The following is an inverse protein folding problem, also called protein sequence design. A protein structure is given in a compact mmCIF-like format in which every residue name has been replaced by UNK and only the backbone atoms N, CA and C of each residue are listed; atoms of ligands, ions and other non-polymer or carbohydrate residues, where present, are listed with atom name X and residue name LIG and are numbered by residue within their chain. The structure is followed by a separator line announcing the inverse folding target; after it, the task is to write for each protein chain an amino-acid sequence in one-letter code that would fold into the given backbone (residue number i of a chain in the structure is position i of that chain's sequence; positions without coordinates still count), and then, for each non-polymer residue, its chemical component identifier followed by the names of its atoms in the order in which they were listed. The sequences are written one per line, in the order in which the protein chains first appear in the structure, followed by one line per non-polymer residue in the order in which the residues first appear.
data_IF_936842061984
#
_entry.id   IF_936842061984
#
_cell.length_a   1.000
_cell.length_b   1.000
_cell.length_c   1.000
_cell.angle_alpha   90.00
_cell.angle_beta   90.00
_cell.angle_gamma   90.00
#
_symmetry.space_group_name_H-M   'P 1'
#
loop_
_entity.id
_entity.type
_entity.pdbx_description
1 polymer ?
#
# COMPACT_ATOMS: atom_id res chain seq x y z
N UNK A 1 -15.20 -7.28 10.84
CA UNK A 1 -14.40 -7.84 12.33
C UNK A 1 -14.21 -6.91 13.18
N UNK A 2 -15.21 -6.96 14.36
CA UNK A 2 -15.82 -5.91 14.76
C UNK A 2 -15.74 -5.66 16.44
N UNK A 3 -15.85 -7.17 16.91
CA UNK A 3 -15.47 -7.20 18.29
C UNK A 3 -13.56 -6.97 18.47
N UNK A 4 -13.64 -6.77 19.76
CA UNK A 4 -12.41 -7.07 20.61
C UNK A 4 -12.18 -8.55 20.71
N UNK A 5 -12.91 -9.44 21.04
CA UNK A 5 -12.53 -10.66 20.87
C UNK A 5 -12.26 -10.73 19.61
N UNK A 6 -12.90 -10.63 18.24
CA UNK A 6 -12.56 -11.15 17.12
C UNK A 6 -11.02 -10.38 16.70
N UNK A 7 -10.53 -9.15 17.31
CA UNK A 7 -9.46 -8.40 16.60
C UNK A 7 -8.10 -8.89 17.92
N UNK A 8 -8.70 -9.65 19.19
CA UNK A 8 -7.74 -10.72 19.48
C UNK A 8 -7.28 -12.45 18.89
N UNK A 9 -7.83 -12.64 18.59
CA UNK A 9 -7.99 -14.12 17.81
C UNK A 9 -7.42 -13.30 16.46
N UNK A 10 -7.44 -12.77 15.88
CA UNK A 10 -6.57 -11.83 14.73
C UNK A 10 -5.44 -11.78 14.51
N UNK A 11 -4.81 -10.49 15.68
CA UNK A 11 -3.67 -10.30 16.36
C UNK A 11 -3.01 -11.82 16.66
N UNK A 12 -3.40 -12.80 17.02
CA UNK A 12 -2.87 -14.12 18.20
C UNK A 12 -2.32 -15.06 16.37
N UNK A 13 -2.88 -14.91 15.52
CA UNK A 13 -2.82 -15.58 14.76
C UNK A 13 -1.51 -14.66 13.54
N UNK A 14 -1.99 -13.88 13.95
CA UNK A 14 -0.83 -12.64 12.29
C UNK A 14 0.49 -12.81 13.31
N UNK A 15 0.61 -12.72 14.63
CA UNK A 15 1.95 -12.71 15.40
C UNK A 15 2.18 -14.40 16.02
N UNK A 16 1.51 -14.89 15.30
CA UNK A 16 2.14 -16.58 15.61
C UNK A 16 1.86 -16.77 16.93
N UNK A 17 0.99 -16.45 17.84
CA UNK A 17 1.09 -16.22 19.37
C UNK A 17 0.07 -17.24 19.74
N UNK A 18 0.32 -18.09 20.82
CA UNK A 18 -0.59 -19.08 21.39
C UNK A 18 -1.39 -18.60 22.23
N UNK A 19 -2.79 -18.32 23.37
CA UNK A 19 -3.44 -18.49 24.58
C UNK A 19 -1.83 -18.33 25.51
N UNK A 20 -1.55 -19.18 25.62
CA UNK A 20 -0.42 -19.52 26.50
C UNK A 20 0.61 -18.67 26.81
N UNK A 21 0.67 -18.25 25.28
CA UNK A 21 2.14 -17.32 25.49
C UNK A 21 1.36 -15.92 26.40
N UNK A 22 0.74 -15.35 25.38
CA UNK A 22 -0.22 -13.96 25.90
C UNK A 22 0.02 -14.70 27.68
N UNK A 23 -1.24 -15.70 28.21
CA UNK A 23 -1.30 -15.84 29.43
C UNK A 23 0.39 -15.49 30.31
N UNK A 24 1.34 -15.52 29.64
CA UNK A 24 2.61 -15.81 30.09
C UNK A 24 3.14 -14.39 30.27
N UNK A 25 3.07 -13.46 29.29
CA UNK A 25 3.39 -12.48 29.22
C UNK A 25 2.76 -11.33 29.75
N UNK A 26 1.15 -11.66 30.15
CA UNK A 26 0.29 -10.16 30.61
C UNK A 26 0.55 -10.73 32.24
N UNK A 27 0.21 -11.91 32.59
CA UNK A 27 -0.13 -12.10 33.53
C UNK A 27 -1.53 -12.48 34.06
N UNK A 28 -2.22 -12.29 32.84
CA UNK A 28 -4.08 -12.75 32.91
C UNK A 28 -3.92 -14.03 33.11
N UNK A 29 -5.14 -14.35 33.88
CA UNK A 29 -5.24 -15.89 34.00
C UNK A 29 -5.67 -16.48 33.55
N UNK A 30 -5.41 -17.69 32.71
CA UNK A 30 -6.13 -18.57 31.54
C UNK A 30 -7.63 -18.44 31.71
N UNK A 31 -8.46 -18.35 32.85
CA UNK A 31 -9.65 -18.76 32.88
C UNK A 31 -10.36 -17.00 32.54
N UNK A 32 -9.92 -16.08 32.73
CA UNK A 32 -9.69 -14.65 32.47
C UNK A 32 -9.68 -14.27 30.41
N UNK A 33 -8.66 -14.65 30.54
CA UNK A 33 -8.40 -14.75 28.95
C UNK A 33 -9.09 -15.22 27.98
N UNK A 34 -9.66 -16.60 28.60
CA UNK A 34 -10.53 -17.31 27.66
C UNK A 34 -11.59 -16.78 27.35
N UNK A 35 -12.52 -15.90 28.39
CA UNK A 35 -13.58 -15.12 28.38
C UNK A 35 -13.58 -14.00 27.43
N UNK A 36 -12.36 -13.52 27.56
CA UNK A 36 -11.99 -12.42 26.59
C UNK A 36 -12.44 -12.97 25.08
N UNK A 37 -11.46 -14.14 24.62
CA UNK A 37 -11.53 -14.85 23.57
C UNK A 37 -13.32 -15.29 23.04
N UNK A 38 -13.69 -15.74 23.85
CA UNK A 38 -15.29 -15.93 23.88
C UNK A 38 -16.22 -14.77 23.65
N UNK A 39 -15.68 -14.08 24.10
CA UNK A 39 -16.42 -12.31 24.06
C UNK A 39 -17.34 -12.43 25.20
N UNK A 40 -17.35 -13.50 26.00
CA UNK A 40 -18.29 -13.37 27.04
C UNK A 40 -18.05 -12.14 28.24
N UNK A 41 -16.83 -11.09 28.03
CA UNK A 41 -16.43 -10.46 28.82
C UNK A 41 -15.00 -9.73 28.04
N UNK A 42 -15.50 -7.96 28.03
CA UNK A 42 -14.27 -7.33 27.23
C UNK A 42 -13.51 -7.29 28.77
N UNK A 43 -12.21 -7.50 28.35
CA UNK A 43 -10.69 -6.43 29.01
C UNK A 43 -11.08 -5.41 29.63
N UNK A 44 -10.54 -5.08 30.65
CA UNK A 44 -10.24 -3.45 31.37
C UNK A 44 -9.40 -3.39 30.43
N UNK A 45 -9.26 -1.50 30.50
CA UNK A 45 -8.42 -0.82 29.86
C UNK A 45 -6.77 -1.15 30.15
N UNK A 46 -6.42 -1.64 31.73
CA UNK A 46 -5.29 -2.12 32.30
C UNK A 46 -4.80 -3.46 31.60
N UNK A 47 -5.56 -4.44 31.53
CA UNK A 47 -5.61 -5.62 30.70
C UNK A 47 -5.82 -5.50 29.13
N UNK A 48 -6.43 -4.71 28.56
CA UNK A 48 -6.42 -4.38 27.23
C UNK A 48 -4.79 -3.78 26.61
N UNK A 49 -4.26 -2.82 27.50
CA UNK A 49 -2.81 -2.37 27.71
C UNK A 49 -1.77 -3.67 27.29
N UNK A 50 -1.68 -4.68 28.34
CA UNK A 50 -1.16 -5.61 28.66
C UNK A 50 -0.89 -6.46 27.24
N UNK A 51 -2.36 -6.62 27.16
CA UNK A 51 -3.13 -7.63 25.95
C UNK A 51 -1.92 -7.08 24.36
N UNK A 52 -1.94 -4.91 24.31
CA UNK A 52 -1.88 -4.99 22.57
C UNK A 52 -0.46 -5.12 22.59
N UNK A 53 0.49 -4.58 24.15
CA UNK A 53 1.70 -4.98 24.29
C UNK A 53 2.57 -6.40 23.89
N UNK A 54 1.72 -7.37 24.53
CA UNK A 54 1.66 -8.97 24.37
C UNK A 54 1.98 -9.15 23.19
N UNK A 55 0.69 -8.82 22.35
CA UNK A 55 0.25 -9.10 20.72
C UNK A 55 1.15 -8.00 19.87
N UNK A 56 2.32 -6.48 20.33
CA UNK A 56 3.00 -5.66 19.39
C UNK A 56 1.47 -5.08 18.69
N UNK A 57 0.20 -4.87 19.21
CA UNK A 57 -0.55 -4.02 18.09
C UNK A 57 -0.70 -2.47 18.73
N UNK A 58 -1.31 -1.80 17.83
CA UNK A 58 -1.81 -0.57 17.99
C UNK A 58 -3.39 -0.51 19.15
N UNK A 59 -3.13 -0.16 20.49
CA UNK A 59 -4.25 -0.20 21.38
C UNK A 59 -5.47 0.57 21.10
N UNK A 60 -5.81 1.36 20.54
CA UNK A 60 -6.65 2.26 19.25
C UNK A 60 -7.36 1.16 18.54
N UNK A 61 -6.60 0.62 17.67
CA UNK A 61 -6.62 -0.84 17.02
C UNK A 61 -7.36 -1.82 17.24
N UNK A 62 -6.75 -2.58 18.94
CA UNK A 62 -7.51 -2.87 19.67
C UNK A 62 -8.54 -3.08 19.78
N UNK A 63 -9.31 -1.78 20.42
CA UNK A 63 -10.48 -0.78 21.28
C UNK A 63 -11.56 -1.35 19.94
N UNK A 64 -11.00 -1.15 18.81
CA UNK A 64 -11.74 -1.28 17.40
C UNK A 64 -11.91 -0.37 16.81
N UNK A 65 -11.22 0.75 17.33
CA UNK A 65 -10.90 1.99 15.64
C UNK A 65 -10.16 1.65 14.63
N UNK A 66 -10.47 1.87 13.27
CA UNK A 66 -9.89 2.00 12.18
C UNK A 66 -8.82 2.93 11.94
N UNK A 67 -7.83 2.20 13.08
CA UNK A 67 -5.93 2.58 12.44
C UNK A 67 -5.77 1.33 12.20
N UNK A 68 -4.29 1.04 11.24
CA UNK A 68 -3.14 -0.01 11.24
C UNK A 68 -3.41 -0.63 12.59
N UNK A 69 -3.30 -2.06 12.64
CA UNK A 69 -2.85 -3.09 13.77
C UNK A 69 -1.95 -2.77 14.33
N UNK A 70 -0.57 -2.69 13.78
CA UNK A 70 0.54 -2.58 14.35
C UNK A 70 1.11 -0.96 14.77
N UNK A 71 1.61 -0.77 15.61
CA UNK A 71 2.05 1.12 15.99
C UNK A 71 3.05 1.58 15.07
N UNK A 72 2.81 2.30 14.68
CA UNK A 72 3.06 3.11 14.23
C UNK A 72 3.83 4.10 14.67
N UNK A 73 5.25 3.31 14.47
CA UNK A 73 6.51 3.98 15.05
C UNK A 73 6.48 5.50 14.54
N UNK A 74 6.55 6.41 15.58
CA UNK A 74 6.76 8.05 15.18
C UNK A 74 7.77 8.30 14.14
N UNK A 75 8.69 6.76 13.79
CA UNK A 75 10.10 7.15 13.40
C UNK A 75 10.16 6.30 11.93
N UNK A 76 8.43 5.69 11.64
CA UNK A 76 8.34 5.05 10.15
C UNK A 76 7.09 5.58 9.82
N UNK A 77 6.71 7.15 9.62
CA UNK A 77 6.32 8.02 8.94
C UNK A 77 6.30 7.67 7.35
N UNK A 78 7.21 6.91 7.17
CA UNK A 78 7.14 6.34 5.59
C UNK A 78 5.83 5.83 5.16
N UNK A 79 4.77 6.81 4.46
CA UNK A 79 4.03 6.60 3.78
C UNK A 79 3.87 5.21 2.75
N UNK A 80 3.40 4.11 3.15
CA UNK A 80 3.86 3.11 2.35
C UNK A 80 2.28 2.16 1.28
N UNK A 81 3.00 1.81 0.45
CA UNK A 81 2.25 1.64 -0.93
C UNK A 81 1.96 0.22 -0.56
N UNK A 82 0.51 -0.32 -0.53
CA UNK A 82 0.38 -1.99 -0.19
C UNK A 82 -1.04 -1.89 -1.17
N UNK A 83 -0.83 -3.21 -2.09
CA UNK A 83 -1.09 -3.54 -3.58
C UNK A 83 -2.15 -5.03 -3.18
N UNK A 84 -3.32 -4.67 -3.53
CA UNK A 84 -4.33 -5.16 -2.90
C UNK A 84 -4.88 -5.97 -4.94
N UNK A 85 -4.73 -7.34 -5.05
CA UNK A 85 -5.03 -7.92 -6.07
C UNK A 85 -6.77 -7.45 -6.38
N UNK A 86 -6.91 -7.09 -7.70
CA UNK A 86 -8.34 -6.14 -8.61
C UNK A 86 -8.81 -7.01 -9.22
N UNK A 87 -9.63 -8.50 -8.36
CA UNK A 87 -10.27 -9.58 -8.74
C UNK A 87 -11.51 -9.14 -9.23
N UNK A 88 -12.10 -7.80 -9.53
CA UNK A 88 -13.49 -7.15 -9.40
C UNK A 88 -13.17 -5.86 -10.15
N UNK A 89 -12.29 -5.57 -11.10
CA UNK A 89 -11.98 -4.54 -11.98
C UNK A 89 -12.96 -4.71 -13.26
N UNK A 90 -14.11 -4.77 -12.79
CA UNK A 90 -15.33 -4.48 -14.48
C UNK A 90 -14.90 -3.34 -15.26
N UNK A 91 -14.05 -2.47 -15.52
CA UNK A 91 -14.03 -1.24 -16.00
C UNK A 91 -12.69 -1.26 -17.01
N UNK A 92 -11.46 -2.02 -17.21
CA UNK A 92 -10.56 -0.99 -17.39
C UNK A 92 -9.39 -2.33 -18.28
N UNK A 93 -9.79 -3.24 -18.17
CA UNK A 93 -8.74 -4.75 -18.19
C UNK A 93 -9.19 -6.21 -18.06
N UNK A 94 -10.14 -6.32 -18.27
CA UNK A 94 -10.90 -7.55 -17.68
C UNK A 94 -9.94 -8.92 -18.90
N UNK A 95 -9.72 -9.44 -17.85
CA UNK A 95 -8.69 -10.73 -18.71
C UNK A 95 -7.40 -10.47 -17.26
N UNK A 96 -6.75 -9.90 -17.24
CA UNK A 96 -5.72 -10.37 -16.22
C UNK A 96 -5.36 -10.83 -15.08
N UNK A 97 -5.21 -11.49 -14.52
CA UNK A 97 -4.74 -12.28 -12.94
C UNK A 97 -3.53 -10.87 -12.32
N UNK A 98 -2.77 -9.84 -13.06
CA UNK A 98 -1.64 -8.90 -12.71
C UNK A 98 -2.04 -7.87 -12.41
N UNK A 99 -3.53 -7.09 -11.98
CA UNK A 99 -3.90 -6.12 -11.83
C UNK A 99 -4.11 -5.50 -10.66
N UNK A 100 -3.72 -4.75 -9.80
CA UNK A 100 -3.40 -4.21 -8.41
C UNK A 100 -4.02 -2.76 -8.87
N UNK A 101 -4.59 -2.55 -7.07
CA UNK A 101 -4.46 -1.23 -6.91
C UNK A 101 -3.76 -1.23 -5.72
N UNK A 102 -2.89 -0.19 -5.86
CA UNK A 102 -1.97 0.49 -4.95
C UNK A 102 -2.43 1.34 -3.63
N UNK A 103 -2.38 0.97 -2.45
CA UNK A 103 -3.55 2.16 -1.85
C UNK A 103 -2.27 2.34 -1.14
N UNK A 104 -2.48 3.75 -0.50
CA UNK A 104 -1.10 4.54 0.78
C UNK A 104 -2.08 4.61 1.93
N UNK A 105 -1.65 4.16 2.50
CA UNK A 105 -1.94 5.06 4.14
C UNK A 105 -1.67 6.61 4.12
N UNK A 106 -3.16 7.28 4.62
CA UNK A 106 -3.15 8.37 4.80
C UNK A 106 -4.19 8.74 5.84
N UNK A 107 -3.96 9.48 6.85
CA UNK A 107 -5.22 10.03 7.68
C UNK A 107 -5.87 8.79 8.52
N UNK A 108 -5.04 7.61 8.44
CA UNK A 108 -5.70 6.33 8.92
C UNK A 108 -6.92 5.81 8.37
N UNK A 109 -7.16 6.00 7.08
CA UNK A 109 -7.44 5.26 5.73
C UNK A 109 -6.41 5.08 4.35
N UNK A 110 -7.09 3.77 4.12
CA UNK A 110 -6.26 2.87 3.09
C UNK A 110 -6.53 4.21 1.77
N UNK A 111 -6.17 5.17 0.72
CA UNK A 111 -6.59 5.74 0.21
C UNK A 111 -5.72 5.15 -1.23
N UNK A 112 -6.83 4.64 -2.41
CA UNK A 112 -6.27 4.49 -3.63
C UNK A 112 -5.70 5.29 -4.53
N UNK A 113 -4.46 5.20 -5.26
CA UNK A 113 -3.86 6.01 -5.66
C UNK A 113 -3.14 5.80 -7.12
N UNK A 114 -2.94 4.83 -6.92
CA UNK A 114 -2.49 3.56 -8.78
C UNK A 114 -3.53 2.84 -8.81
N UNK A 115 -3.91 2.39 -10.30
CA UNK A 115 -3.99 0.85 -10.65
C UNK A 115 -2.37 0.91 -11.62
N UNK A 116 -2.23 -1.09 -10.86
CA UNK A 116 -1.70 -1.43 -11.42
C UNK A 116 -1.24 -2.09 -11.80
N UNK A 117 -0.16 -2.62 -13.56
CA UNK A 117 -0.65 -3.67 -13.96
C UNK A 117 0.96 -4.49 -13.81
N UNK A 118 1.14 -5.85 -13.67
CA UNK A 118 2.59 -6.07 -13.45
C UNK A 118 2.61 -6.94 -14.16
N UNK A 119 3.49 -7.24 -15.17
CA UNK A 119 3.85 -8.23 -16.26
C UNK A 119 5.26 -8.80 -15.79
N UNK A 120 4.45 -10.08 -14.81
CA UNK A 120 5.37 -11.12 -14.17
C UNK A 120 6.78 -11.46 -15.13
N UNK A 121 6.68 -11.98 -16.72
CA UNK A 121 7.56 -12.04 -17.61
C UNK A 121 8.50 -11.29 -17.53
N UNK A 122 8.27 -10.06 -17.71
CA UNK A 122 9.24 -8.99 -17.84
C UNK A 122 9.67 -8.19 -16.72
N UNK A 123 9.46 -8.62 -15.09
CA UNK A 123 9.39 -8.20 -14.26
C UNK A 123 9.58 -6.23 -14.38
N UNK A 124 8.35 -6.10 -15.05
CA UNK A 124 8.03 -4.62 -14.79
C UNK A 124 6.46 -4.21 -14.76
N UNK A 125 6.24 -2.93 -14.19
CA UNK A 125 5.22 -2.29 -13.42
C UNK A 125 4.63 -1.54 -14.03
N UNK A 126 3.59 -1.04 -14.69
CA UNK A 126 2.85 0.06 -15.16
C UNK A 126 1.99 0.90 -13.86
N UNK A 127 1.95 1.85 -13.91
CA UNK A 127 1.92 2.93 -12.73
C UNK A 127 0.98 3.74 -13.15
N UNK A 128 -0.55 3.81 -13.18
CA UNK A 128 -1.45 4.77 -13.77
C UNK A 128 -2.21 5.48 -12.52
N UNK A 129 -1.51 6.81 -11.84
CA UNK A 129 -2.94 7.34 -11.14
C UNK A 129 -3.88 7.59 -10.71
N UNK A 130 -4.62 7.42 -9.88
CA UNK A 130 -5.60 7.98 -9.60
C UNK A 130 -6.07 9.23 -9.51
N UNK A 131 -6.55 9.84 -10.61
CA UNK A 131 -6.58 11.27 -10.68
C UNK A 131 -8.13 11.58 -9.35
N UNK A 132 -7.80 11.44 -8.04
CA UNK A 132 -9.02 11.95 -7.40
C UNK A 132 -9.07 13.17 -6.88
N UNK A 133 -9.90 14.20 -7.71
CA UNK A 133 -10.06 15.52 -6.97
C UNK A 133 -8.72 16.02 -5.93
N UNK A 134 -8.93 17.01 -5.19
CA UNK A 134 -8.17 18.14 -5.05
C UNK A 134 -7.00 17.71 -4.70
N UNK A 135 -6.02 16.53 -4.37
CA UNK A 135 -4.35 16.04 -4.93
C UNK A 135 -3.86 15.78 -5.94
N UNK A 136 -4.58 15.52 -7.22
CA UNK A 136 -4.33 14.59 -8.18
C UNK A 136 -2.64 15.62 -8.63
N UNK A 137 -2.60 16.40 -8.49
CA UNK A 137 -1.65 18.08 -9.08
C UNK A 137 -0.27 17.00 -8.14
N UNK A 138 -0.76 16.03 -7.42
CA UNK A 138 1.04 15.69 -6.27
C UNK A 138 1.51 14.09 -7.54
N UNK A 139 0.35 13.67 -8.13
CA UNK A 139 0.64 12.59 -9.16
C UNK A 139 0.63 12.67 -10.90
N UNK A 140 0.79 14.29 -10.89
CA UNK A 140 1.04 14.40 -12.74
C UNK A 140 2.62 14.30 -12.62
N UNK A 141 3.66 13.77 -11.93
CA UNK A 141 5.01 14.00 -12.12
C UNK A 141 5.11 12.39 -11.63
N UNK A 142 6.33 11.89 -11.92
CA UNK A 142 6.71 10.37 -11.43
C UNK A 142 7.21 11.20 -9.86
N UNK A 143 6.73 10.09 -8.84
CA UNK A 143 6.76 10.17 -7.28
C UNK A 143 8.30 10.38 -7.15
N UNK A 144 8.97 11.18 -6.56
CA UNK A 144 10.61 11.65 -6.23
C UNK A 144 10.93 10.67 -5.12
N UNK A 145 9.75 9.74 -4.47
CA UNK A 145 10.63 8.72 -3.80
C UNK A 145 11.03 7.62 -4.32
N UNK A 146 11.16 7.44 -5.77
CA UNK A 146 11.74 6.49 -6.87
C UNK A 146 13.09 6.39 -6.77
N UNK A 147 13.95 8.14 -6.26
CA UNK A 147 15.10 7.86 -6.63
C UNK A 147 15.99 8.47 -5.59
N UNK A 148 15.51 8.03 -4.83
CA UNK A 148 16.33 8.27 -2.92
C UNK A 148 16.38 6.38 -2.31
N UNK A 149 17.70 6.14 -2.41
CA UNK A 149 17.78 5.08 -1.94
C UNK A 149 17.08 4.71 -0.60
N UNK A 150 16.80 5.90 0.31
CA UNK A 150 15.84 5.63 1.44
C UNK A 150 14.28 5.52 1.55
N UNK A 151 14.15 5.82 0.19
CA UNK A 151 12.72 6.22 0.21
C UNK A 151 12.11 5.03 -0.94
N UNK A 152 12.16 4.77 -1.81
CA UNK A 152 12.43 3.47 -2.83
C UNK A 152 11.34 2.99 -2.02
N UNK A 153 12.12 2.23 -1.32
CA UNK A 153 11.25 1.21 0.02
C UNK A 153 9.66 1.46 0.20
N UNK A 154 9.02 2.55 -0.42
CA UNK A 154 7.69 3.21 -0.31
C UNK A 154 7.08 2.22 -0.94
N UNK A 155 7.39 2.29 -2.42
CA UNK A 155 6.68 1.37 -3.49
C UNK A 155 7.21 0.08 -3.45
N UNK A 156 8.03 -0.33 -3.36
CA UNK A 156 8.96 -1.42 -3.33
C UNK A 156 8.89 -2.51 -2.58
N UNK A 157 8.68 -2.66 -1.02
CA UNK A 157 8.72 -3.23 0.13
C UNK A 157 7.69 -4.54 -0.25
N UNK A 158 6.54 -4.24 -1.03
CA UNK A 158 5.57 -5.47 -0.97
C UNK A 158 5.55 -5.70 -2.60
N UNK A 159 6.79 -5.62 -3.35
CA UNK A 159 7.27 -6.45 -4.47
C UNK A 159 6.77 -7.73 -4.60
N UNK A 160 7.66 -8.27 -3.49
CA UNK A 160 7.59 -9.92 -3.61
C UNK A 160 6.22 -10.50 -3.86
N UNK A 161 5.11 -9.88 -2.93
CA UNK A 161 3.67 -10.22 -2.62
C UNK A 161 2.93 -9.99 -4.52
N UNK A 162 3.62 -9.09 -5.41
CA UNK A 162 2.88 -9.37 -6.41
C UNK A 162 3.60 -9.72 -7.60
N UNK A 163 4.94 -10.85 -6.84
CA UNK A 163 5.97 -11.51 -7.99
C UNK A 163 6.59 -10.71 -8.63
N UNK A 164 7.32 -9.04 -8.57
CA UNK A 164 8.28 -8.66 -8.83
C UNK A 164 9.57 -8.55 -8.31
N UNK A 165 10.98 -8.61 -8.80
CA UNK A 165 12.07 -8.71 -8.15
C UNK A 165 13.00 -7.50 -8.04
N UNK A 166 13.12 -6.94 -7.29
CA UNK A 166 13.57 -5.25 -7.40
C UNK A 166 14.88 -5.09 -8.08
N UNK A 167 15.76 -5.85 -8.25
CA UNK A 167 16.92 -5.76 -8.61
C UNK A 167 16.48 -5.56 -10.17
N UNK A 168 16.04 -6.16 -11.02
CA UNK A 168 15.36 -6.23 -11.96
C UNK A 168 14.92 -5.51 -12.81
N UNK A 169 13.61 -5.08 -11.60
CA UNK A 169 12.58 -4.14 -11.86
C UNK A 169 12.19 -3.15 -12.84
N UNK A 170 11.63 -2.70 -13.91
CA UNK A 170 11.54 -2.23 -14.61
C UNK A 170 9.88 -1.15 -13.95
N UNK A 171 9.95 0.23 -13.71
CA UNK A 171 8.28 0.76 -13.93
C UNK A 171 8.58 1.98 -15.09
N UNK A 172 7.39 1.68 -15.40
CA UNK A 172 6.45 2.65 -16.66
C UNK A 172 5.44 3.44 -15.51
N UNK A 173 5.99 4.80 -15.18
CA UNK A 173 4.83 5.25 -14.89
C UNK A 173 3.97 6.81 -15.71
N UNK A 174 3.09 6.44 -15.77
CA UNK A 174 1.85 7.12 -16.77
C UNK A 174 1.32 8.44 -16.18
N UNK A 175 1.95 9.49 -16.31
CA UNK A 175 1.75 11.15 -15.70
C UNK A 175 1.69 12.16 -17.24
N UNK A 176 1.64 13.49 -16.41
CA UNK A 176 1.20 14.80 -17.53
C UNK A 176 2.62 15.72 -17.10
N UNK A 177 2.93 16.49 -18.55
CA UNK A 177 3.78 17.08 -18.08
C UNK A 177 3.17 18.62 -17.71
N UNK A 178 3.57 18.98 -16.26
CA UNK A 178 2.75 19.88 -15.75
C UNK A 178 2.67 20.95 -16.14
N UNK A 179 4.01 21.67 -17.15
CA UNK A 179 4.30 22.66 -17.71
C UNK A 179 3.28 22.43 -19.26
N UNK A 180 3.79 21.81 -19.90
CA UNK A 180 2.67 21.72 -21.11
C UNK A 180 1.08 20.96 -21.25
N UNK A 181 0.90 20.33 -20.28
CA UNK A 181 0.23 19.39 -20.11
C UNK A 181 -0.02 18.16 -20.95
N UNK A 182 0.91 18.12 -21.24
CA UNK A 182 0.92 16.89 -22.03
C UNK A 182 1.09 15.15 -21.27
N UNK A 183 0.54 14.16 -22.29
CA UNK A 183 0.66 12.94 -21.71
C UNK A 183 2.19 12.69 -21.49
N UNK A 184 2.72 11.90 -20.28
CA UNK A 184 4.10 11.99 -20.51
C UNK A 184 4.45 10.42 -19.67
N UNK A 185 4.59 9.19 -20.41
CA UNK A 185 5.33 7.99 -19.69
C UNK A 185 6.30 8.33 -19.30
N UNK A 186 7.00 7.52 -17.66
CA UNK A 186 8.63 7.76 -17.81
C UNK A 186 8.74 6.45 -17.21
N UNK A 187 9.92 6.23 -18.32
CA UNK A 187 10.53 4.91 -17.72
C UNK A 187 11.44 4.68 -16.36
N UNK A 188 11.32 3.78 -15.43
CA UNK A 188 12.58 3.88 -14.63
C UNK A 188 12.96 2.22 -14.73
N UNK A 189 14.19 2.23 -14.37
CA UNK A 189 15.34 1.30 -14.12
C UNK A 189 15.91 1.58 -13.01
N UNK A 190 16.16 -0.16 -11.75
CA UNK A 190 16.79 0.07 -10.74
C UNK A 190 17.84 -0.45 -11.34
N UNK A 191 19.16 0.88 -10.24
CA UNK A 191 20.26 0.44 -9.96
C UNK A 191 20.96 0.24 -8.73
N UNK A 192 21.38 -1.32 -8.74
CA UNK A 192 21.92 -1.71 -7.38
C UNK A 192 22.69 -1.29 -7.21
N UNK A 193 23.60 -0.54 -7.42
CA UNK A 193 24.68 0.41 -7.02
C UNK A 193 24.89 1.50 -6.33
N UNK A 194 23.64 2.46 -7.05
CA UNK A 194 23.13 3.58 -6.18
C UNK A 194 21.78 2.87 -5.20
N UNK A 195 21.15 2.19 -4.93
CA UNK A 195 19.71 0.96 -4.30
C UNK A 195 18.57 2.38 -4.66
N UNK A 196 18.90 2.67 -5.62
CA UNK A 196 17.45 3.43 -6.29
C UNK A 196 17.62 2.93 -7.78
N UNK A 197 16.08 4.04 -8.07
CA UNK A 197 15.64 3.86 -9.59
C UNK A 197 15.95 4.95 -9.92
N UNK A 198 16.85 5.02 -11.64
CA UNK A 198 17.03 6.41 -12.45
C UNK A 198 16.08 6.28 -13.53
N UNK A 199 15.92 7.31 -14.23
CA UNK A 199 14.65 7.67 -15.22
C UNK A 199 16.13 7.02 -16.85
N UNK A 200 15.34 5.78 -17.12
CA UNK A 200 15.74 5.59 -18.28
C UNK A 200 15.08 6.17 -19.40
N UNK A 201 16.17 6.53 -20.42
CA UNK A 201 15.85 7.12 -21.44
C UNK A 201 15.39 6.65 -22.60
N UNK A 202 15.84 4.86 -22.77
CA UNK A 202 15.69 4.18 -24.03
C UNK A 202 14.05 4.37 -24.07
N UNK A 203 13.78 4.30 -25.59
CA UNK A 203 12.28 4.41 -26.03
C UNK A 203 12.27 2.81 -26.00
N UNK A 204 11.69 2.51 -25.53
CA UNK A 204 10.59 0.86 -25.56
C UNK A 204 9.05 0.85 -25.65
N UNK A 205 8.76 -0.02 -26.57
CA UNK A 205 7.36 0.45 -27.58
C UNK A 205 6.16 -0.63 -26.55
N UNK A 206 6.13 -0.60 -25.23
CA UNK A 206 5.55 -1.87 -23.89
C UNK A 206 4.84 -0.85 -23.52
N UNK A 207 4.12 0.28 -24.04
CA UNK A 207 2.77 1.15 -23.45
C UNK A 207 1.44 0.84 -23.17
N UNK A 208 0.84 0.62 -22.44
CA UNK A 208 -1.09 0.21 -22.61
C UNK A 208 -1.46 1.20 -22.70
N UNK A 209 -2.18 0.88 -23.95
CA UNK A 209 -2.83 1.83 -24.85
C UNK A 209 -4.01 2.54 -23.63
N UNK A 210 -4.68 1.85 -23.11
CA UNK A 210 -5.50 2.00 -22.25
C UNK A 210 -5.26 3.26 -20.81
N UNK A 211 -3.61 2.52 -20.57
CA UNK A 211 -3.66 3.92 -19.28
C UNK A 211 -3.06 4.96 -20.19
N UNK A 212 -2.70 4.99 -21.44
CA UNK A 212 -1.93 6.19 -22.09
C UNK A 212 -3.43 6.97 -22.44
N UNK A 213 -4.76 6.45 -22.78
CA UNK A 213 -6.05 7.10 -22.84
C UNK A 213 -6.70 7.51 -21.29
N UNK A 214 -6.38 7.00 -20.49
CA UNK A 214 -6.81 7.43 -19.32
C UNK A 214 -6.07 9.16 -18.94
N UNK A 215 -4.25 8.66 -19.19
CA UNK A 215 -3.88 10.21 -19.02
C UNK A 215 -4.25 11.16 -19.93
N UNK A 216 -4.24 10.53 -21.12
CA UNK A 216 -5.11 11.69 -22.48
C UNK A 216 -5.98 12.35 -21.71
N UNK A 217 -7.10 11.72 -21.30
CA UNK A 217 -8.69 12.19 -20.88
C UNK A 217 -8.04 13.10 -19.80
N UNK A 218 -7.14 13.41 -18.67
CA UNK A 218 -6.93 14.18 -17.39
C UNK A 218 -6.31 15.17 -18.12
N UNK A 219 -5.38 15.06 -19.58
CA UNK A 219 -4.17 16.21 -19.52
C UNK A 219 -5.46 17.43 -20.43
N UNK A 220 -6.52 16.89 -21.22
CA UNK A 220 -7.53 17.17 -21.97
C UNK A 220 -8.07 18.29 -20.97
N UNK A 221 -8.64 17.55 -19.79
CA UNK A 221 -9.62 18.46 -18.63
C UNK A 221 -8.14 19.31 -17.88
N UNK A 222 -7.29 19.65 -17.83
CA UNK A 222 -6.41 19.98 -17.10
C UNK A 222 -5.76 21.43 -18.30
N UNK A 223 -5.91 20.99 -19.92
CA UNK A 223 -5.90 22.24 -20.61
C UNK A 223 -7.03 23.03 -20.69
N UNK A 224 -8.29 22.28 -20.45
CA UNK A 224 -9.51 23.12 -20.68
C UNK A 224 -9.37 24.00 -18.84
N UNK A 225 -9.25 23.66 -18.15
CA UNK A 225 -9.58 24.32 -16.89
C UNK A 225 -8.20 25.29 -16.49
N UNK A 226 -7.69 25.07 -17.24
CA UNK A 226 -6.27 26.15 -16.78
C UNK A 226 -6.64 27.80 -17.79
N UNK A 227 -7.43 27.66 -18.82
CA UNK A 227 -7.81 28.43 -19.04
C UNK A 227 -8.63 29.28 -18.69
#
# INVERSE_FOLDING_TARGET
MNTIAERIKFAMRAKNKKQVDIVKDTGISKGAFSSYLSGQYNPKADKMELIADSLDVDLRWLYGENVPMEHTSKNNNALQYVFYNNSCSEYLLDNLDDIYIAMMTQYAALIPRFYVLVNRAGNAMHLLPLFLKEDSSEFYECPSDFFYSDRHTIFTRDFESIHMVLTTATIYYYGIDTKTYEPKVTKLAYSQTDDCFYIDNEVHDCHIKAFEKEVVKEALYLKHNAQ
#
